data_IF_039267585746
#
_entry.id   IF_039267585746
#
_cell.length_a   1.000
_cell.length_b   1.000
_cell.length_c   1.000
_cell.angle_alpha   90.00
_cell.angle_beta   90.00
_cell.angle_gamma   90.00
#
_symmetry.space_group_name_H-M   'P 1'
#
loop_
_entity.id
_entity.type
_entity.pdbx_description
1 polymer ?
#
# COMPACT_ATOMS: atom_id res chain seq x y z
N UNK A 1 3.98 7.06 1.09
CA UNK A 1 3.17 5.67 1.65
C UNK A 1 2.47 4.69 0.46
N UNK A 2 1.89 5.52 -0.49
CA UNK A 2 0.46 5.17 -1.52
C UNK A 2 1.64 4.27 -2.44
N UNK A 3 3.16 5.16 -2.77
CA UNK A 3 4.10 4.57 -3.18
C UNK A 3 4.72 3.03 -3.35
N UNK A 4 4.48 2.51 -2.17
CA UNK A 4 5.59 1.15 -1.30
C UNK A 4 3.85 0.49 -1.52
N UNK A 5 2.47 0.26 -1.35
CA UNK A 5 1.79 -0.32 -1.31
C UNK A 5 1.11 -0.49 -2.90
N UNK A 6 1.12 0.39 -4.17
CA UNK A 6 1.26 0.16 -5.26
C UNK A 6 2.11 -1.14 -5.95
N UNK A 7 3.89 -0.40 -5.31
CA UNK A 7 4.84 -1.84 -5.60
C UNK A 7 4.67 -3.29 -5.18
N UNK A 8 4.15 -3.07 -4.23
CA UNK A 8 4.14 -4.75 -3.39
C UNK A 8 3.08 -5.03 -4.29
N UNK A 9 1.58 -4.75 -4.72
CA UNK A 9 0.63 -4.79 -5.27
C UNK A 9 1.36 -5.15 -6.72
N UNK A 10 1.92 -4.39 -7.44
CA UNK A 10 2.47 -4.71 -8.56
C UNK A 10 3.35 -6.30 -8.85
N UNK A 11 4.34 -5.72 -7.96
CA UNK A 11 5.01 -7.43 -7.79
C UNK A 11 3.96 -9.01 -7.49
N UNK A 12 3.00 -8.45 -6.96
CA UNK A 12 2.40 -9.93 -6.22
C UNK A 12 1.70 -10.16 -8.22
N UNK A 13 1.39 -8.80 -8.32
CA UNK A 13 0.27 -9.48 -9.50
C UNK A 13 1.53 -9.74 -10.85
N UNK A 14 2.53 -9.52 -10.98
CA UNK A 14 3.43 -9.99 -12.07
C UNK A 14 4.00 -11.50 -11.25
N UNK A 15 4.06 -11.89 -9.95
CA UNK A 15 4.14 -13.22 -9.59
C UNK A 15 2.99 -14.02 -9.98
N UNK A 16 2.12 -13.82 -9.68
CA UNK A 16 0.72 -14.21 -9.87
C UNK A 16 0.39 -14.61 -11.13
N UNK A 17 0.11 -13.80 -11.96
CA UNK A 17 -0.42 -13.44 -13.04
C UNK A 17 0.71 -13.53 -14.92
N UNK A 18 1.90 -13.17 -14.27
CA UNK A 18 2.80 -12.84 -15.45
C UNK A 18 4.19 -14.16 -15.26
N UNK A 19 3.92 -14.92 -13.84
CA UNK A 19 4.99 -15.98 -13.75
C UNK A 19 6.50 -15.21 -13.53
N UNK A 20 6.46 -13.87 -12.93
CA UNK A 20 8.07 -13.21 -12.75
C UNK A 20 7.51 -13.11 -11.40
N UNK A 21 8.86 -13.71 -10.65
CA UNK A 21 8.89 -13.67 -8.92
C UNK A 21 10.16 -12.32 -8.98
N UNK A 22 10.30 -11.08 -8.62
CA UNK A 22 10.98 -10.53 -7.97
C UNK A 22 11.29 -10.85 -6.43
N UNK A 23 12.16 -11.21 -5.87
CA UNK A 23 12.30 -11.55 -4.50
C UNK A 23 12.55 -10.96 -3.53
N UNK A 24 11.59 -11.36 -2.35
CA UNK A 24 11.42 -10.33 -1.33
C UNK A 24 12.26 -9.49 -1.22
N UNK A 25 13.63 -9.35 -0.62
CA UNK A 25 14.50 -8.59 -0.83
C UNK A 25 14.44 -6.87 -1.53
N UNK A 26 13.71 -6.76 -2.73
CA UNK A 26 14.01 -5.58 -3.67
C UNK A 26 12.04 -4.86 -2.23
N UNK A 27 11.20 -5.34 -1.99
CA UNK A 27 10.75 -4.46 -0.82
C UNK A 27 10.70 -4.62 0.25
N UNK A 28 11.80 -4.90 0.64
CA UNK A 28 12.55 -4.61 1.93
C UNK A 28 13.35 -3.70 1.86
N UNK A 29 14.27 -3.42 0.64
CA UNK A 29 15.38 -2.54 0.29
C UNK A 29 14.14 -1.10 0.01
N UNK A 30 13.16 -1.56 -0.99
CA UNK A 30 12.22 -0.14 -1.11
C UNK A 30 11.61 0.48 0.35
N UNK A 31 11.35 -0.56 1.38
CA UNK A 31 10.44 0.18 2.24
C UNK A 31 11.91 0.72 3.20
N UNK A 32 12.78 0.54 3.34
CA UNK A 32 13.92 1.05 4.17
C UNK A 32 14.56 2.05 3.49
N UNK A 33 14.63 2.22 2.14
CA UNK A 33 14.69 4.09 1.15
C UNK A 33 13.30 4.99 1.54
N UNK A 34 12.30 4.04 1.66
CA UNK A 34 11.57 5.57 2.11
C UNK A 34 10.78 5.56 3.41
N UNK A 35 11.70 4.39 4.45
CA UNK A 35 11.79 5.10 5.88
C UNK A 35 13.22 6.26 6.14
N UNK A 36 13.76 5.86 5.30
CA UNK A 36 15.30 6.72 5.13
C UNK A 36 14.95 8.44 4.62
N UNK A 37 14.17 7.92 3.65
CA UNK A 37 13.67 9.29 2.96
C UNK A 37 12.34 10.18 3.81
N UNK A 38 11.43 8.97 4.47
CA UNK A 38 10.24 9.98 5.49
C UNK A 38 11.56 11.02 6.79
N UNK A 39 12.24 9.77 7.29
CA UNK A 39 13.14 10.72 8.46
C UNK A 39 14.16 11.62 7.90
N UNK A 40 14.37 12.08 6.82
CA UNK A 40 14.92 12.78 6.50
C UNK A 40 14.28 14.33 5.93
N UNK A 41 13.06 13.95 5.54
CA UNK A 41 11.91 14.83 5.56
C UNK A 41 11.65 15.55 6.68
N UNK A 42 11.18 14.81 7.81
CA UNK A 42 10.81 15.15 8.78
C UNK A 42 11.71 15.98 9.76
N UNK A 43 13.07 15.36 9.49
CA UNK A 43 14.54 16.50 9.85
C UNK A 43 14.48 17.71 9.44
N UNK A 44 14.10 17.99 8.18
CA UNK A 44 14.21 19.38 7.24
C UNK A 44 12.95 19.62 7.84
N UNK A 45 11.65 19.44 7.49
CA UNK A 45 10.81 19.99 8.13
C UNK A 45 10.68 20.39 9.42
N UNK A 46 11.54 20.02 10.58
CA UNK A 46 11.68 20.39 12.07
C UNK A 46 11.90 21.64 12.26
N UNK A 47 13.27 21.97 10.93
CA UNK A 47 13.48 23.65 10.68
C UNK A 47 12.72 24.91 10.42
N UNK A 48 11.71 24.45 9.02
CA UNK A 48 11.19 25.21 8.82
C UNK A 48 9.07 25.10 8.81
N UNK A 49 8.77 25.76 10.37
CA UNK A 49 7.92 25.79 11.00
C UNK A 49 7.35 27.17 9.84
N UNK A 50 5.94 26.40 9.43
CA UNK A 50 5.35 27.61 8.73
C UNK A 50 5.64 27.77 7.45
N UNK A 51 4.97 27.29 6.57
CA UNK A 51 4.80 28.05 4.93
C UNK A 51 3.25 27.28 4.85
N UNK A 52 2.41 28.38 4.55
CA UNK A 52 1.06 27.98 4.22
C UNK A 52 0.65 27.44 2.88
N UNK A 53 0.49 25.89 2.56
CA UNK A 53 0.22 25.27 1.48
C UNK A 53 -1.16 25.23 1.10
N UNK A 54 -2.04 25.76 0.73
CA UNK A 54 -2.77 25.03 -0.30
C UNK A 54 -3.50 24.12 0.20
N UNK A 55 -4.61 23.92 1.01
CA UNK A 55 -5.33 22.63 1.66
C UNK A 55 -5.66 21.73 -0.11
N UNK A 56 -4.56 21.09 -0.02
CA UNK A 56 -4.94 19.67 -1.12
C UNK A 56 -6.13 19.30 -0.02
N UNK A 57 -7.52 19.00 -0.87
CA UNK A 57 -8.34 18.17 0.57
C UNK A 57 -7.89 17.02 0.68
N UNK A 58 -7.81 17.04 2.22
CA UNK A 58 -7.49 15.93 2.70
C UNK A 58 -7.62 14.13 2.30
N UNK A 59 -6.69 14.04 1.63
CA UNK A 59 -6.48 13.12 0.99
C UNK A 59 -5.57 12.17 2.17
N UNK A 60 -5.64 12.08 3.26
CA UNK A 60 -5.23 11.59 4.32
C UNK A 60 -6.22 10.68 4.06
N UNK A 61 -5.72 9.35 4.62
CA UNK A 61 -6.78 7.95 4.93
C UNK A 61 -6.80 9.02 6.54
N UNK A 62 -8.49 8.77 6.07
CA UNK A 62 -9.08 8.78 7.61
C UNK A 62 -9.07 7.50 8.23
N UNK A 63 -9.04 7.30 9.83
CA UNK A 63 -9.17 6.16 10.65
C UNK A 63 -10.83 6.04 10.37
N UNK A 64 -11.03 4.76 10.23
CA UNK A 64 -12.18 4.08 10.40
C UNK A 64 -12.75 4.36 12.26
N UNK A 65 -13.95 4.83 11.85
CA UNK A 65 -14.67 4.56 13.30
C UNK A 65 -14.33 3.57 14.62
N UNK A 66 -14.02 3.93 15.64
CA UNK A 66 -13.64 2.84 16.90
C UNK A 66 -14.93 1.94 16.28
N UNK A 67 -14.51 0.63 16.85
CA UNK A 67 -14.97 -0.66 16.15
C UNK A 67 -15.58 -0.67 14.75
N UNK A 68 -15.17 -0.05 13.77
CA UNK A 68 -15.52 -0.28 12.65
C UNK A 68 -14.16 -0.93 11.59
N UNK A 69 -14.26 -2.34 11.20
CA UNK A 69 -13.41 -2.41 10.38
C UNK A 69 -13.56 -2.10 8.90
N UNK A 70 -12.11 -1.51 8.32
CA UNK A 70 -11.80 -1.24 6.99
C UNK A 70 -11.80 -2.38 6.26
N UNK A 71 -12.73 -3.12 5.54
CA UNK A 71 -12.28 -3.70 4.08
C UNK A 71 -12.09 -3.48 2.82
N UNK A 72 -10.91 -3.37 2.53
CA UNK A 72 -10.23 -3.12 1.21
C UNK A 72 -10.45 -4.51 0.44
N UNK A 73 -11.08 -4.48 -0.97
CA UNK A 73 -10.67 -5.27 -2.04
C UNK A 73 -10.58 -5.02 -3.35
N UNK A 74 -9.74 -5.91 -3.61
CA UNK A 74 -9.38 -5.60 -5.53
C UNK A 74 -9.42 -7.00 -6.65
N UNK A 75 -9.65 -7.20 -7.25
CA UNK A 75 -9.57 -8.00 -8.25
C UNK A 75 -8.59 -7.42 -9.57
N UNK A 76 -8.51 -8.74 -10.33
CA UNK A 76 -7.67 -8.52 -11.59
C UNK A 76 -7.83 -9.52 -12.38
N UNK A 77 -8.18 -8.97 -13.87
CA UNK A 77 -8.70 -10.18 -14.90
C UNK A 77 -7.69 -9.91 -16.43
N UNK A 78 -6.80 -11.18 -16.35
CA UNK A 78 -6.09 -11.44 -17.84
C UNK A 78 -7.18 -12.09 -18.71
N UNK A 79 -7.25 -11.52 -19.61
CA UNK A 79 -8.49 -12.22 -20.62
C UNK A 79 -7.36 -13.11 -21.37
N UNK A 80 -6.06 -12.64 -21.82
CA UNK A 80 -5.30 -13.08 -22.84
C UNK A 80 -4.87 -15.25 -21.87
N UNK A 81 -4.81 -15.10 -20.68
CA UNK A 81 -4.16 -15.81 -19.89
C UNK A 81 -4.84 -16.23 -19.85
N UNK A 82 -6.67 -16.07 -19.43
CA UNK A 82 -7.50 -16.18 -19.11
C UNK A 82 -7.18 -16.73 -17.55
N UNK A 83 -7.06 -15.81 -16.74
CA UNK A 83 -6.78 -15.63 -15.36
C UNK A 83 -7.48 -15.01 -14.41
N UNK A 84 -7.70 -15.15 -13.27
CA UNK A 84 -8.06 -13.89 -12.46
C UNK A 84 -7.78 -14.30 -11.09
N UNK A 85 -8.27 -13.28 -10.74
CA UNK A 85 -7.37 -12.98 -9.17
C UNK A 85 -8.25 -12.24 -8.25
N UNK A 86 -8.34 -12.15 -7.01
CA UNK A 86 -9.38 -11.55 -6.28
C UNK A 86 -8.06 -11.21 -4.86
N UNK A 87 -8.56 -10.16 -4.09
CA UNK A 87 -7.84 -10.13 -2.73
C UNK A 87 -8.42 -8.90 -1.85
N UNK A 88 -8.40 -9.67 -0.87
CA UNK A 88 -9.28 -8.58 0.37
C UNK A 88 -7.98 -8.55 1.73
N UNK A 89 -8.26 -7.09 1.85
CA UNK A 89 -7.85 -6.71 3.68
C UNK A 89 -8.43 -6.32 4.06
N UNK A 90 -8.45 -6.53 5.57
CA UNK A 90 -9.56 -6.06 6.42
C UNK A 90 -8.46 -5.42 7.80
N UNK A 91 -8.41 -3.77 7.98
CA UNK A 91 -8.14 -3.36 9.41
C UNK A 91 -8.73 -3.00 10.07
N UNK A 92 -8.34 -2.81 11.35
CA UNK A 92 -9.06 -1.86 12.41
C UNK A 92 -9.25 -0.33 12.33
N UNK A 93 -9.69 0.25 12.99
CA UNK A 93 -9.66 1.52 13.42
C UNK A 93 -8.22 2.39 13.35
N UNK A 94 -7.26 1.28 14.16
CA UNK A 94 -6.12 1.58 14.38
C UNK A 94 -5.11 1.55 12.67
N UNK A 95 -5.76 1.13 11.85
CA UNK A 95 -5.19 0.72 10.84
C UNK A 95 -4.17 -0.77 11.12
N UNK A 96 -4.04 -1.43 11.98
CA UNK A 96 -3.84 -2.51 12.02
C UNK A 96 -4.54 -3.85 11.64
N UNK A 97 -3.58 -4.88 11.14
CA UNK A 97 -4.07 -5.90 9.75
C UNK A 97 -4.64 -6.94 10.45
N UNK A 98 -5.93 -7.03 10.28
CA UNK A 98 -7.17 -8.42 11.11
C UNK A 98 -6.82 -9.40 10.02
N UNK A 99 -7.34 -9.12 8.87
CA UNK A 99 -7.09 -10.46 8.44
C UNK A 99 -6.27 -10.27 6.68
N UNK A 100 -5.88 -10.65 5.98
CA UNK A 100 -5.42 -10.63 4.41
C UNK A 100 -5.89 -12.19 3.83
N UNK A 101 -7.08 -12.13 2.32
CA UNK A 101 -7.38 -13.31 1.64
C UNK A 101 -7.39 -13.03 -0.06
N UNK A 102 -6.35 -13.81 0.11
CA UNK A 102 -6.20 -13.85 -2.27
C UNK A 102 -6.47 -15.25 -2.48
N UNK A 103 -7.15 -15.09 -3.39
CA UNK A 103 -8.34 -16.41 -4.67
C UNK A 103 -7.55 -15.75 -5.61
N UNK A 104 -6.74 -16.81 -6.52
CA UNK A 104 -6.48 -16.84 -7.94
C UNK A 104 -6.86 -18.24 -8.69
N UNK A 105 -7.57 -17.87 -9.96
CA UNK A 105 -7.84 -18.91 -10.81
C UNK A 105 -7.60 -18.41 -12.36
#
# INVERSE_FOLDING_TARGET
MSDLNASIWHRRNRAVFEDRFDGPGLVIKKAAMMLEGFQEAEGILSGQKQIAGTSRANTKWLEALEQVTEINFDASVDKVGKKMGMGEVARNHEGELMFSICAAR
#
